data_IF_454760671273
#
_entry.id   IF_454760671273
#
_cell.length_a   1.000
_cell.length_b   1.000
_cell.length_c   1.000
_cell.angle_alpha   90.00
_cell.angle_beta   90.00
_cell.angle_gamma   90.00
#
_symmetry.space_group_name_H-M   'P 1'
#
loop_
_entity.id
_entity.type
_entity.pdbx_description
1 polymer ?
#
# COMPACT_ATOMS: atom_id res chain seq x y z
N UNK A 1 -9.81 11.35 -4.48
CA UNK A 1 -9.52 9.85 -4.95
C UNK A 1 -10.00 8.79 -4.57
N UNK A 2 -10.88 7.65 -4.81
CA UNK A 2 -11.06 6.57 -3.97
C UNK A 2 -10.08 5.50 -3.27
N UNK A 3 -9.68 5.48 -2.33
CA UNK A 3 -8.45 4.85 -1.85
C UNK A 3 -8.77 3.33 -2.06
N UNK A 4 -7.92 2.55 -3.31
CA UNK A 4 -8.00 1.28 -3.32
C UNK A 4 -6.99 0.20 -2.59
N UNK A 5 -6.39 0.78 -2.49
CA UNK A 5 -4.96 0.35 -1.41
C UNK A 5 -5.32 -1.06 -0.55
N UNK A 6 -6.55 -0.62 0.19
CA UNK A 6 -6.81 -1.66 1.34
C UNK A 6 -7.58 -2.60 0.48
N UNK A 7 -8.65 -2.27 -0.40
CA UNK A 7 -8.89 -3.39 -0.95
C UNK A 7 -8.09 -4.11 -1.61
N UNK A 8 -6.98 -3.63 -2.32
CA UNK A 8 -5.86 -4.61 -2.98
C UNK A 8 -5.09 -5.28 -2.22
N UNK A 9 -5.05 -4.88 -1.09
CA UNK A 9 -4.34 -5.29 -0.01
C UNK A 9 -4.73 -6.77 0.68
N UNK A 10 -6.32 -6.33 1.10
CA UNK A 10 -6.81 -7.19 1.49
C UNK A 10 -7.27 -8.41 0.72
N UNK A 11 -7.57 -8.23 -0.75
CA UNK A 11 -7.08 -9.52 -1.98
C UNK A 11 -6.13 -9.87 -2.19
N UNK A 12 -4.69 -8.99 -1.67
CA UNK A 12 -3.71 -10.07 -1.50
C UNK A 12 -3.67 -11.02 -0.52
N UNK A 13 -4.11 -10.97 0.38
CA UNK A 13 -4.47 -11.47 1.90
C UNK A 13 -3.17 -11.19 2.71
N UNK A 14 -2.50 -9.65 2.24
CA UNK A 14 -1.23 -9.48 3.05
C UNK A 14 -1.90 -8.53 4.28
N UNK A 15 -0.77 -8.61 5.43
CA UNK A 15 -1.52 -7.16 6.24
C UNK A 15 -0.48 -6.08 6.26
N UNK A 16 -0.72 -4.71 6.47
CA UNK A 16 -0.82 -3.27 6.99
C UNK A 16 1.17 -3.78 6.83
N UNK A 17 1.47 -4.12 7.92
CA UNK A 17 2.47 -4.69 8.78
C UNK A 17 3.65 -4.98 6.94
N UNK A 18 3.16 -6.19 6.58
CA UNK A 18 3.62 -6.42 5.63
C UNK A 18 4.08 -5.51 4.23
N UNK A 19 2.66 -5.29 3.88
CA UNK A 19 2.68 -3.68 2.97
C UNK A 19 3.86 -3.07 3.44
N UNK A 20 3.89 -2.50 4.11
CA UNK A 20 4.95 -1.98 4.75
C UNK A 20 6.56 -1.88 4.84
N UNK A 21 6.40 -3.37 5.44
CA UNK A 21 7.84 -4.19 5.29
C UNK A 21 8.23 -4.09 3.53
N UNK A 22 7.31 -4.22 2.74
CA UNK A 22 7.69 -4.35 1.48
C UNK A 22 8.27 -3.13 0.57
N UNK A 23 7.62 -1.69 1.01
CA UNK A 23 7.24 -0.50 1.10
C UNK A 23 8.98 0.48 1.83
N UNK A 24 9.26 -0.41 2.64
CA UNK A 24 10.41 0.33 3.28
C UNK A 24 9.94 1.33 4.33
N UNK A 25 8.85 1.30 4.94
CA UNK A 25 8.15 1.90 5.77
C UNK A 25 7.13 1.43 7.08
N UNK A 26 6.74 2.19 7.69
CA UNK A 26 6.52 1.89 9.03
C UNK A 26 5.29 1.69 8.83
N UNK A 27 4.65 0.66 9.22
CA UNK A 27 2.66 -0.05 9.65
C UNK A 27 1.67 1.38 9.99
N UNK A 28 2.26 2.76 10.38
CA UNK A 28 1.09 3.58 10.31
C UNK A 28 1.52 4.50 9.11
N UNK A 29 2.15 4.78 8.37
CA UNK A 29 2.30 5.03 7.06
C UNK A 29 1.12 4.38 5.85
N UNK A 30 1.30 3.23 5.91
CA UNK A 30 0.45 2.48 5.46
C UNK A 30 -1.06 2.97 5.91
N UNK A 31 -1.35 3.01 7.21
CA UNK A 31 -2.48 3.13 7.61
C UNK A 31 -2.88 4.85 7.50
N UNK A 32 -1.84 5.20 7.99
CA UNK A 32 -2.51 6.77 7.36
C UNK A 32 -2.82 7.25 5.25
N UNK A 33 -1.75 6.14 4.72
CA UNK A 33 -2.54 5.87 3.33
C UNK A 33 -3.64 5.36 3.26
N UNK A 34 -3.68 4.30 3.70
CA UNK A 34 -5.28 3.60 3.50
C UNK A 34 -6.37 4.25 4.22
N UNK A 35 -6.53 5.32 5.21
CA UNK A 35 -7.66 6.45 5.96
C UNK A 35 -7.89 7.40 5.31
N UNK A 36 -6.47 8.05 3.91
CA UNK A 36 -6.83 8.92 3.44
C UNK A 36 -6.01 10.21 4.08
N UNK A 37 -5.11 10.03 5.58
CA UNK A 37 -4.55 11.03 6.02
C UNK A 37 -3.48 11.55 5.49
N UNK A 38 -2.81 11.01 4.56
CA UNK A 38 -1.29 10.95 4.10
C UNK A 38 -1.76 10.83 2.50
N UNK A 39 -0.64 11.70 1.74
CA UNK A 39 -0.82 11.62 0.62
C UNK A 39 0.76 11.01 0.63
N UNK A 40 0.93 9.45 0.02
CA UNK A 40 2.41 9.52 -0.59
C UNK A 40 3.18 10.05 -0.90
N UNK A 41 4.88 10.33 -0.98
CA UNK A 41 5.58 10.47 -1.88
C UNK A 41 5.37 9.44 -3.01
N UNK A 42 6.11 10.38 -4.26
CA UNK A 42 6.13 9.91 -5.23
C UNK A 42 6.97 8.48 -5.47
N UNK A 43 7.81 8.15 -4.54
CA UNK A 43 8.51 6.93 -4.38
C UNK A 43 7.78 5.82 -4.08
N UNK A 44 7.03 5.98 -2.97
CA UNK A 44 6.45 5.31 -2.03
C UNK A 44 4.82 4.51 -2.86
N UNK A 45 4.23 6.19 -3.47
CA UNK A 45 3.58 5.47 -4.43
C UNK A 45 4.09 4.42 -5.48
N UNK A 46 5.13 4.43 -6.12
CA UNK A 46 5.57 3.52 -7.35
C UNK A 46 5.73 1.99 -6.48
N UNK A 47 6.37 2.23 -5.62
CA UNK A 47 6.85 1.29 -4.52
C UNK A 47 5.28 0.41 -4.31
N UNK A 48 4.50 1.12 -3.69
CA UNK A 48 2.83 0.66 -3.28
C UNK A 48 2.39 0.06 -4.78
N UNK A 49 2.37 0.28 -6.11
CA UNK A 49 1.95 0.37 -7.24
C UNK A 49 2.62 -0.82 -7.89
N UNK A 50 4.02 -1.15 -7.60
CA UNK A 50 4.68 -2.47 -7.46
C UNK A 50 4.62 -3.31 -6.41
N UNK A 51 4.17 -3.26 -5.84
CA UNK A 51 3.74 -4.35 -4.31
C UNK A 51 2.49 -5.13 -4.18
N UNK A 52 1.43 -4.07 -4.61
CA UNK A 52 -0.26 -4.04 -4.82
C UNK A 52 -0.27 -4.50 -6.39
N UNK A 53 0.49 -4.81 -7.15
CA UNK A 53 0.44 -5.60 -8.77
C UNK A 53 0.16 -6.95 -8.61
N UNK A 54 -1.21 -7.32 -9.25
CA UNK A 54 -1.34 -8.38 -9.85
C UNK A 54 -0.22 -9.11 -10.46
N UNK A 55 0.49 -10.17 -10.15
CA UNK A 55 1.49 -10.70 -11.17
C UNK A 55 0.21 -10.99 -12.44
N UNK A 56 0.08 -10.38 -13.53
CA UNK A 56 -0.45 -10.96 -14.89
C UNK A 56 0.05 -12.01 -15.48
N UNK A 57 -0.53 -13.24 -14.99
CA UNK A 57 -0.66 -14.29 -15.91
C UNK A 57 -0.97 -14.29 -17.22
#
# INVERSE_FOLDING_TARGET
>A
MKNKIKAIRNKLGITQEQLAKKCGVVRQTINCIENDKYDPTLELAFKLSKTLKKKRV
#
